data_IF_863953993546
#
_entry.id   IF_863953993546
#
_cell.length_a   1.000
_cell.length_b   1.000
_cell.length_c   1.000
_cell.angle_alpha   90.00
_cell.angle_beta   90.00
_cell.angle_gamma   90.00
#
_symmetry.space_group_name_H-M   'P 1'
#
loop_
_entity.id
_entity.type
_entity.pdbx_description
1 polymer ?
#
# COMPACT_ATOMS: atom_id res chain seq x y z
N UNK A 1 -30.47 -11.10 16.93
CA UNK A 1 -30.67 -9.95 16.74
C UNK A 1 -29.55 -8.94 16.68
N UNK A 2 -29.84 -7.88 16.07
CA UNK A 2 -28.52 -6.42 15.77
C UNK A 2 -28.72 -5.73 17.23
N UNK A 3 -27.58 -5.90 17.81
CA UNK A 3 -27.14 -4.86 18.52
C UNK A 3 -27.46 -3.45 18.59
N UNK A 4 -27.82 -2.79 19.55
CA UNK A 4 -28.28 -1.46 19.72
C UNK A 4 -26.42 0.03 19.34
N UNK A 5 -27.28 0.83 18.30
CA UNK A 5 -25.88 1.37 18.46
C UNK A 5 -24.79 2.08 19.38
N UNK A 6 -25.90 2.32 20.23
CA UNK A 6 -25.27 2.57 21.85
C UNK A 6 -24.41 1.62 22.50
N UNK A 7 -24.79 0.27 21.87
CA UNK A 7 -24.11 -0.92 23.13
C UNK A 7 -22.58 -1.08 21.88
N UNK A 8 -22.89 -0.98 20.71
CA UNK A 8 -21.65 -0.72 19.71
C UNK A 8 -20.93 0.58 20.38
N UNK A 9 -21.11 1.54 20.11
CA UNK A 9 -20.07 2.82 20.75
C UNK A 9 -19.99 2.65 22.09
N UNK A 10 -20.32 1.81 23.22
CA UNK A 10 -19.99 1.44 24.34
C UNK A 10 -18.27 0.35 24.30
N UNK A 11 -18.75 -0.48 23.45
CA UNK A 11 -17.82 -1.49 22.93
C UNK A 11 -16.96 -0.85 22.18
N UNK A 12 -16.97 0.21 21.40
CA UNK A 12 -16.20 0.94 20.59
C UNK A 12 -14.79 1.69 21.56
N UNK A 13 -15.55 2.38 22.12
CA UNK A 13 -14.68 3.45 23.23
C UNK A 13 -13.73 2.39 24.70
N UNK A 14 -14.04 1.25 25.00
CA UNK A 14 -13.18 0.37 25.02
C UNK A 14 -12.26 -0.08 24.24
N UNK A 15 -12.47 -0.24 23.11
CA UNK A 15 -11.32 -0.64 22.03
C UNK A 15 -10.78 0.88 21.53
N UNK A 16 -9.68 1.06 22.47
CA UNK A 16 -8.96 1.91 22.51
C UNK A 16 -7.91 2.53 21.49
N UNK A 17 -7.96 1.98 20.54
CA UNK A 17 -6.88 1.97 19.21
C UNK A 17 -8.23 2.10 17.95
N UNK A 18 -7.45 3.35 17.34
CA UNK A 18 -8.38 3.64 16.40
C UNK A 18 -8.26 3.57 15.20
N UNK A 19 -7.30 2.34 15.26
CA UNK A 19 -7.16 1.86 14.22
C UNK A 19 -8.22 0.49 13.96
N UNK A 20 -8.48 0.31 15.27
CA UNK A 20 -9.51 -0.58 15.01
C UNK A 20 -10.88 -0.12 14.66
N UNK A 21 -11.16 0.87 15.18
CA UNK A 21 -12.58 1.90 15.32
C UNK A 21 -12.16 2.11 13.32
N UNK A 22 -11.31 2.53 12.61
CA UNK A 22 -11.10 2.41 10.73
C UNK A 22 -11.40 1.68 10.35
N UNK A 23 -10.87 0.26 10.98
CA UNK A 23 -10.98 -0.89 10.66
C UNK A 23 -12.42 -1.38 10.14
N UNK A 24 -13.38 -1.16 10.72
CA UNK A 24 -14.64 -1.15 10.86
C UNK A 24 -15.54 -0.26 9.63
N UNK A 25 -14.73 1.00 8.54
CA UNK A 25 -14.63 1.53 7.62
C UNK A 25 -15.44 0.54 6.34
N UNK A 26 -16.24 0.69 5.34
CA UNK A 26 -16.20 -0.24 4.70
C UNK A 26 -16.81 -1.70 4.69
N UNK A 27 -16.93 -1.74 6.22
CA UNK A 27 -17.29 -3.41 6.86
C UNK A 27 -19.18 -3.41 6.28
N UNK A 28 -19.78 -2.44 6.96
CA UNK A 28 -20.94 -2.18 6.51
C UNK A 28 -21.57 -0.84 6.12
N UNK A 29 -22.92 -0.59 5.57
CA UNK A 29 -23.53 0.89 5.69
C UNK A 29 -23.64 1.19 7.30
N UNK A 30 -23.95 0.56 8.42
CA UNK A 30 -24.27 0.96 9.73
C UNK A 30 -23.10 1.66 10.35
N UNK A 31 -21.99 0.41 10.57
CA UNK A 31 -20.74 1.20 10.66
C UNK A 31 -20.09 2.45 10.31
N UNK A 32 -20.50 2.82 9.03
CA UNK A 32 -19.85 3.93 8.26
C UNK A 32 -20.81 5.03 8.69
N UNK A 33 -21.73 4.77 8.88
CA UNK A 33 -22.87 5.76 9.69
C UNK A 33 -21.87 6.33 10.89
N UNK A 34 -21.92 5.03 11.75
CA UNK A 34 -21.35 4.96 13.25
C UNK A 34 -20.11 6.05 13.28
N UNK A 35 -19.01 5.42 12.17
CA UNK A 35 -18.13 6.54 12.74
C UNK A 35 -17.44 7.48 12.04
N UNK A 36 -18.24 7.87 11.10
CA UNK A 36 -18.61 9.26 10.19
C UNK A 36 -19.24 10.22 11.31
N UNK A 37 -20.26 9.68 12.11
CA UNK A 37 -21.24 10.50 13.15
C UNK A 37 -20.22 11.33 14.05
N UNK A 38 -20.26 12.41 13.84
CA UNK A 38 -19.27 14.06 15.16
C UNK A 38 -20.17 13.52 16.53
N UNK A 39 -21.10 13.28 16.44
CA UNK A 39 -22.28 12.82 17.94
C UNK A 39 -21.32 11.79 18.61
N UNK A 40 -21.32 10.66 17.83
CA UNK A 40 -20.88 9.59 18.48
C UNK A 40 -18.52 9.56 18.49
N UNK A 41 -18.40 9.87 17.70
CA UNK A 41 -16.91 10.39 17.54
C UNK A 41 -16.17 11.47 18.99
N UNK A 42 -17.24 12.05 19.36
CA UNK A 42 -16.93 13.18 20.14
C UNK A 42 -16.62 13.13 21.30
N UNK A 43 -16.55 12.20 22.16
CA UNK A 43 -16.06 11.08 23.06
C UNK A 43 -14.66 10.63 22.71
N UNK A 44 -14.18 10.47 21.07
CA UNK A 44 -13.06 9.94 20.94
C UNK A 44 -12.57 11.40 20.83
N UNK A 45 -12.16 11.75 22.25
CA UNK A 45 -10.99 12.81 22.03
C UNK A 45 -9.67 11.76 21.69
N UNK A 46 -9.25 12.28 20.74
CA UNK A 46 -7.83 11.95 20.05
C UNK A 46 -7.09 12.21 20.98
N UNK A 47 -6.97 11.34 22.13
CA UNK A 47 -5.89 11.38 23.07
C UNK A 47 -4.60 11.86 22.04
N UNK A 48 -4.30 12.48 22.41
CA UNK A 48 -3.01 13.75 22.01
C UNK A 48 -2.01 12.14 21.92
N UNK A 49 -2.16 11.50 20.56
CA UNK A 49 -1.64 10.40 20.63
C UNK A 49 0.05 11.41 20.45
N UNK A 50 0.66 11.00 21.58
CA UNK A 50 1.87 11.01 21.32
C UNK A 50 2.74 9.96 20.61
N UNK A 51 2.37 9.74 19.84
CA UNK A 51 2.83 9.04 18.40
C UNK A 51 3.49 10.20 17.78
N UNK A 52 5.11 10.53 17.65
CA UNK A 52 5.49 11.79 17.48
C UNK A 52 5.99 10.97 15.82
N UNK A 53 6.08 10.08 15.86
CA UNK A 53 6.38 9.27 14.21
C UNK A 53 5.09 8.33 13.72
N UNK A 54 4.31 8.77 12.83
CA UNK A 54 3.63 7.74 12.35
C UNK A 54 4.02 6.90 10.75
N UNK A 55 5.10 5.88 10.97
CA UNK A 55 5.49 5.24 9.91
C UNK A 55 4.41 3.91 9.13
N UNK A 56 4.04 3.96 7.65
CA UNK A 56 3.16 3.68 6.87
C UNK A 56 3.57 3.13 5.59
N UNK A 57 3.25 2.18 5.31
CA UNK A 57 3.38 1.35 3.74
C UNK A 57 1.95 1.06 3.13
N UNK A 58 1.14 1.78 2.56
CA UNK A 58 -0.09 1.53 1.73
C UNK A 58 -0.22 1.20 0.60
N UNK A 59 -0.32 -0.10 0.14
CA UNK A 59 -0.84 -0.26 -1.68
C UNK A 59 -2.13 -0.88 -1.60
N UNK A 60 -2.31 0.13 -2.51
CA UNK A 60 -4.52 -0.33 -3.19
C UNK A 60 -3.86 -0.27 -4.22
N UNK A 61 -5.01 -1.59 -4.58
CA UNK A 61 -5.34 -1.99 -5.97
C UNK A 61 -6.74 -1.29 -6.44
N UNK A 62 -6.86 -0.43 -7.73
CA UNK A 62 -7.97 -0.24 -8.20
C UNK A 62 -8.57 0.31 -9.63
N UNK A 63 -9.62 0.51 -10.45
CA UNK A 63 -9.75 0.51 -11.45
C UNK A 63 -9.02 2.37 -11.77
N UNK A 64 -8.10 3.12 -12.23
CA UNK A 64 -7.90 4.30 -12.25
C UNK A 64 -9.16 5.26 -12.17
N UNK A 65 -8.76 5.90 -11.12
CA UNK A 65 -9.78 6.87 -11.16
C UNK A 65 -8.71 7.85 -9.95
N UNK A 66 -9.13 8.94 -11.12
CA UNK A 66 -8.07 10.00 -10.64
C UNK A 66 -8.50 10.75 -9.38
N UNK A 67 -9.85 10.59 -9.08
CA UNK A 67 -10.65 11.44 -7.79
C UNK A 67 -10.01 10.34 -6.72
N UNK A 68 -10.05 8.93 -6.38
CA UNK A 68 -9.81 8.64 -5.57
C UNK A 68 -8.54 8.63 -4.72
N UNK A 69 -7.61 8.91 -6.01
CA UNK A 69 -5.95 9.02 -5.79
C UNK A 69 -5.38 10.16 -5.07
N UNK A 70 -6.52 11.54 -5.81
CA UNK A 70 -6.48 12.73 -4.90
C UNK A 70 -7.13 13.03 -3.70
N UNK A 71 -8.13 12.14 -3.44
CA UNK A 71 -8.58 12.05 -2.27
C UNK A 71 -7.50 11.51 -0.97
N UNK A 72 -7.17 10.36 -1.48
CA UNK A 72 -5.90 10.08 -0.31
C UNK A 72 -4.96 10.78 -0.16
N UNK A 73 -4.37 11.39 -1.06
CA UNK A 73 -3.04 12.22 -1.06
C UNK A 73 -3.75 13.16 -0.23
N UNK A 74 -4.54 14.36 -0.54
CA UNK A 74 -5.21 15.38 0.47
C UNK A 74 -5.63 14.64 1.79
N UNK A 75 -5.70 13.61 2.04
CA UNK A 75 -6.14 13.09 3.40
C UNK A 75 -4.60 13.06 4.15
N UNK A 76 -3.58 12.67 3.50
CA UNK A 76 -2.37 12.90 4.17
C UNK A 76 -1.68 14.29 4.08
N UNK A 77 -1.79 14.81 3.48
CA UNK A 77 -0.76 15.83 2.64
C UNK A 77 -1.62 16.99 3.35
N UNK A 78 -3.23 17.31 3.83
CA UNK A 78 -3.78 18.51 4.84
C UNK A 78 -3.66 17.79 6.27
N UNK A 79 -3.02 16.75 6.86
CA UNK A 79 -3.16 16.77 8.03
C UNK A 79 -1.51 17.19 8.47
N UNK A 80 -1.63 17.19 9.87
CA UNK A 80 0.04 17.31 10.52
C UNK A 80 0.84 15.87 10.38
N UNK A 81 0.70 15.10 9.32
CA UNK A 81 1.85 14.05 8.98
C UNK A 81 2.59 14.51 7.81
N UNK A 82 2.73 15.52 7.86
CA UNK A 82 3.73 16.09 6.71
C UNK A 82 5.18 15.64 5.82
N UNK A 83 5.28 14.29 6.10
CA UNK A 83 5.99 13.53 5.21
C UNK A 83 5.49 12.22 4.90
N UNK A 84 4.93 12.58 3.27
CA UNK A 84 4.23 11.64 2.77
C UNK A 84 5.00 11.55 1.25
N UNK A 85 5.56 10.14 0.46
CA UNK A 85 5.23 10.11 -0.89
C UNK A 85 4.30 8.96 -1.35
N UNK A 86 4.12 9.36 -2.56
CA UNK A 86 3.52 8.66 -3.49
C UNK A 86 3.99 7.83 -4.70
N UNK A 87 3.60 6.88 -5.65
CA UNK A 87 3.71 6.87 -6.94
C UNK A 87 2.45 5.85 -7.20
N UNK A 88 2.35 5.62 -8.44
CA UNK A 88 1.21 5.12 -9.47
C UNK A 88 1.46 4.80 -10.46
N UNK A 89 0.96 3.24 -10.02
CA UNK A 89 1.20 2.20 -11.55
C UNK A 89 0.02 2.23 -12.45
N UNK A 90 -0.24 2.75 -13.43
CA UNK A 90 -1.49 2.84 -14.43
C UNK A 90 -1.04 1.62 -15.64
N UNK A 91 -2.05 0.71 -15.37
CA UNK A 91 -1.87 -0.62 -16.60
C UNK A 91 -2.93 -0.41 -17.57
N UNK A 92 -2.45 -1.15 -18.63
CA UNK A 92 -3.20 -0.59 -19.97
C UNK A 92 -4.85 -1.09 -19.92
N UNK A 93 -5.10 -2.32 -19.47
CA UNK A 93 -6.64 -2.53 -18.93
C UNK A 93 -7.27 -1.56 -17.61
N UNK A 94 -6.77 -0.52 -18.12
CA UNK A 94 -7.15 0.45 -17.04
C UNK A 94 -7.10 0.68 -14.87
N UNK A 95 -6.72 -0.68 -15.07
CA UNK A 95 -6.05 -0.98 -13.35
C UNK A 95 -4.85 0.20 -12.88
N UNK A 96 -4.96 0.52 -11.86
CA UNK A 96 -3.33 0.85 -11.25
C UNK A 96 -3.57 -0.09 -9.66
N UNK A 97 -2.07 0.50 -9.83
CA UNK A 97 -1.75 0.14 -7.98
C UNK A 97 -1.15 1.68 -7.75
N UNK A 98 -1.59 2.19 -6.56
CA UNK A 98 -0.86 3.52 -5.85
C UNK A 98 0.01 2.49 -4.82
N UNK A 99 0.88 2.98 -4.48
CA UNK A 99 2.06 3.82 -3.26
C UNK A 99 1.89 4.84 -2.47
N UNK A 100 1.66 4.45 -1.39
CA UNK A 100 1.47 5.26 -0.26
C UNK A 100 2.29 5.03 1.02
N UNK A 101 3.56 5.96 0.96
CA UNK A 101 3.97 5.74 2.50
C UNK A 101 4.79 6.56 3.26
N UNK A 102 5.47 6.97 4.35
CA UNK A 102 5.81 7.71 5.27
C UNK A 102 7.43 8.43 4.89
N UNK A 103 7.66 8.94 4.92
CA UNK A 103 8.90 10.04 4.94
C UNK A 103 9.52 10.12 6.48
N UNK A 104 10.81 10.01 6.91
CA UNK A 104 11.40 9.05 5.59
C UNK A 104 10.95 7.45 5.89
N UNK A 105 11.50 6.63 5.34
CA UNK A 105 10.88 5.30 5.19
C UNK A 105 11.39 4.54 6.30
N UNK A 106 10.62 4.11 7.34
CA UNK A 106 11.41 3.44 8.58
C UNK A 106 11.39 2.11 8.42
N UNK A 107 10.29 1.50 7.44
CA UNK A 107 10.19 -0.01 7.63
C UNK A 107 11.56 -0.71 6.78
N UNK A 108 11.54 -1.90 7.30
CA UNK A 108 12.92 -2.82 6.37
C UNK A 108 12.36 -3.29 5.62
N UNK A 109 11.19 -3.71 5.42
CA UNK A 109 10.42 -4.84 3.94
C UNK A 109 10.13 -3.70 3.08
N UNK A 110 10.07 -3.44 2.31
CA UNK A 110 9.33 -3.09 0.92
C UNK A 110 8.56 -3.93 0.13
N UNK A 111 7.48 -4.45 -0.73
CA UNK A 111 6.68 -5.20 -1.03
C UNK A 111 5.98 -4.82 -2.51
N UNK A 112 5.55 -5.13 -3.19
CA UNK A 112 5.21 -5.40 -4.76
C UNK A 112 5.34 -3.66 -5.79
N UNK A 113 6.79 -3.67 -5.19
CA UNK A 113 6.94 -3.04 -6.57
C UNK A 113 6.98 -3.43 -7.44
N UNK A 114 6.82 -2.09 -8.66
CA UNK A 114 6.58 -2.63 -10.23
C UNK A 114 7.45 -2.13 -10.80
N UNK A 115 7.70 -2.36 -12.18
CA UNK A 115 8.65 -1.84 -13.07
C UNK A 115 8.59 0.14 -13.41
N UNK A 116 7.83 0.75 -12.43
CA UNK A 116 7.65 1.94 -12.95
C UNK A 116 7.85 2.95 -11.32
N UNK A 117 8.12 1.45 -10.19
CA UNK A 117 8.84 2.29 -9.03
C UNK A 117 9.48 3.65 -9.23
N UNK A 118 9.43 4.80 -8.49
CA UNK A 118 10.18 5.59 -8.57
C UNK A 118 11.54 5.70 -8.18
N UNK A 119 12.57 6.26 -8.72
CA UNK A 119 13.98 6.59 -7.73
C UNK A 119 13.62 7.16 -6.40
N UNK A 120 13.96 6.43 -5.54
CA UNK A 120 14.41 7.37 -4.33
C UNK A 120 15.67 6.31 -2.98
N UNK A 121 15.73 7.09 -2.14
CA UNK A 121 16.34 6.40 -1.33
C UNK A 121 16.02 5.97 0.10
N UNK A 122 16.10 4.71 0.17
CA UNK A 122 15.58 3.83 1.36
C UNK A 122 16.54 3.02 2.00
N UNK A 123 17.42 3.63 2.79
CA UNK A 123 18.40 3.46 3.69
C UNK A 123 18.15 2.37 5.09
N UNK A 124 16.76 2.21 5.39
CA UNK A 124 16.22 1.62 6.17
C UNK A 124 16.04 0.00 5.86
N UNK A 125 15.17 0.28 4.81
CA UNK A 125 15.06 -1.30 3.81
C UNK A 125 16.35 -1.98 3.71
N UNK A 126 15.92 -3.70 3.95
CA UNK A 126 16.81 -4.63 3.83
C UNK A 126 16.31 -5.88 2.90
N UNK A 127 14.98 -5.54 2.67
CA UNK A 127 14.60 -7.02 2.21
C UNK A 127 12.93 -6.53 0.79
N UNK A 128 13.30 -6.62 -0.52
CA UNK A 128 12.32 -5.96 -1.35
C UNK A 128 11.82 -7.21 -2.10
N UNK A 129 10.21 -7.10 -2.72
CA UNK A 129 9.63 -7.82 -3.22
C UNK A 129 9.28 -6.88 -4.65
N UNK A 130 10.28 -7.58 -5.72
CA UNK A 130 9.53 -7.09 -6.94
C UNK A 130 8.44 -7.89 -7.75
N UNK A 131 7.44 -7.02 -8.01
CA UNK A 131 6.40 -7.89 -9.19
C UNK A 131 5.63 -6.66 -9.55
N UNK A 132 5.69 -7.55 -10.91
CA UNK A 132 5.01 -6.57 -11.65
C UNK A 132 3.73 -7.45 -12.91
N UNK A 133 3.01 -7.48 -12.80
CA UNK A 133 1.93 -8.31 -13.89
C UNK A 133 1.88 -8.06 -15.37
N UNK A 134 2.40 -7.02 -15.32
CA UNK A 134 2.21 -6.14 -17.01
C UNK A 134 3.57 -6.50 -17.68
N UNK A 135 4.45 -5.93 -17.09
CA UNK A 135 5.92 -5.12 -17.54
C UNK A 135 6.55 -6.72 -17.16
N UNK A 136 7.68 -6.75 -17.92
CA UNK A 136 8.68 -7.23 -17.57
C UNK A 136 9.95 -6.46 -17.15
N UNK A 137 10.92 -6.76 -16.22
CA UNK A 137 12.09 -6.11 -15.46
C UNK A 137 12.84 -6.30 -16.54
N UNK A 138 13.49 -4.45 -16.88
CA UNK A 138 14.39 -4.38 -17.44
C UNK A 138 15.38 -4.21 -16.71
N UNK A 139 16.89 -4.45 -17.34
CA UNK A 139 18.09 -4.58 -16.62
C UNK A 139 18.48 -2.88 -16.22
N UNK A 140 17.70 -2.10 -16.69
CA UNK A 140 17.70 -0.71 -16.18
C UNK A 140 17.22 -0.57 -14.78
N UNK A 141 16.13 -1.38 -14.52
CA UNK A 141 15.42 -1.49 -13.42
C UNK A 141 16.14 -2.17 -12.19
N UNK A 142 16.90 -3.04 -12.44
CA UNK A 142 17.57 -3.62 -11.53
C UNK A 142 18.86 -2.58 -10.77
N UNK A 143 19.37 -1.53 -11.91
CA UNK A 143 20.28 -0.57 -11.69
C UNK A 143 19.64 0.51 -10.87
N UNK A 144 18.10 1.03 -11.07
CA UNK A 144 17.47 1.51 -9.98
C UNK A 144 17.28 0.99 -8.34
N UNK A 145 16.82 -0.27 -8.55
CA UNK A 145 16.86 -1.01 -7.24
C UNK A 145 17.99 -0.71 -6.37
N UNK A 146 19.44 -0.76 -6.82
CA UNK A 146 20.58 -1.31 -6.18
C UNK A 146 20.79 0.43 -5.76
N UNK A 147 20.20 1.54 -6.17
CA UNK A 147 20.78 2.63 -6.28
C UNK A 147 19.70 3.02 -5.11
N UNK A 148 18.37 2.94 -4.99
CA UNK A 148 17.49 3.54 -4.46
C UNK A 148 17.91 2.03 -2.65
N UNK A 149 17.88 1.07 -2.59
CA UNK A 149 17.95 0.29 -1.92
C UNK A 149 19.60 -0.23 -1.23
N UNK A 150 19.87 0.74 -0.88
CA UNK A 150 21.89 0.43 -0.64
C UNK A 150 22.28 -0.52 0.55
N UNK A 151 20.59 -1.08 1.20
CA UNK A 151 21.66 -2.16 2.73
C UNK A 151 20.52 -3.25 2.19
N UNK A 152 20.45 -3.38 0.74
CA UNK A 152 20.14 -4.71 0.11
C UNK A 152 20.28 -6.04 0.75
N UNK A 153 19.45 -6.75 1.60
CA UNK A 153 19.76 -8.20 1.86
C UNK A 153 19.72 -9.34 1.28
N UNK A 154 17.90 -9.06 0.66
CA UNK A 154 17.02 -9.87 0.41
C UNK A 154 16.09 -9.53 -0.75
N UNK A 155 16.38 -10.37 -1.79
CA UNK A 155 15.41 -9.88 -2.99
C UNK A 155 15.10 -10.61 -3.77
N UNK A 156 13.41 -10.37 -3.52
CA UNK A 156 12.59 -11.51 -4.23
C UNK A 156 12.32 -10.91 -5.63
N UNK A 157 11.91 -11.88 -6.46
CA UNK A 157 11.64 -11.26 -7.91
C UNK A 157 10.23 -12.38 -8.10
N UNK A 158 9.30 -11.73 -8.38
CA UNK A 158 8.04 -12.61 -9.01
C UNK A 158 7.67 -12.00 -10.30
N UNK A 159 7.66 -13.21 -11.56
CA UNK A 159 7.75 -12.67 -12.99
C UNK A 159 6.27 -13.49 -12.96
N UNK A 160 5.44 -12.86 -14.01
CA UNK A 160 3.77 -12.88 -13.96
C UNK A 160 4.06 -13.32 -15.05
N UNK A 161 5.10 -12.59 -16.49
CA UNK A 161 4.77 -12.94 -17.33
C UNK A 161 6.55 -13.16 -17.87
N UNK A 162 6.69 -13.92 -18.49
CA UNK A 162 7.57 -15.01 -18.77
C UNK A 162 8.65 -13.88 -20.11
N UNK A 163 10.02 -13.51 -19.78
CA UNK A 163 10.70 -12.59 -20.60
C UNK A 163 10.69 -12.56 -21.71
N UNK A 164 9.56 -13.70 -22.25
CA UNK A 164 9.95 -14.12 -23.62
C UNK A 164 8.47 -13.82 -24.52
N UNK A 165 7.64 -13.41 -23.52
CA UNK A 165 6.01 -13.21 -24.71
C UNK A 165 6.23 -11.70 -25.57
N UNK A 166 6.35 -12.13 -26.50
CA UNK A 166 5.64 -11.76 -27.65
C UNK A 166 4.36 -11.29 -27.48
N UNK A 167 3.79 -10.51 -27.49
CA UNK A 167 2.19 -10.25 -28.03
C UNK A 167 1.45 -11.25 -29.26
N UNK A 168 1.12 -12.09 -28.52
CA UNK A 168 0.91 -12.86 -29.41
C UNK A 168 -0.82 -12.50 -29.08
N UNK A 169 -1.26 -12.39 -30.18
CA UNK A 169 -2.87 -12.24 -30.20
C UNK A 169 -3.65 -13.78 -29.78
N UNK A 170 -4.38 -13.75 -28.78
CA UNK A 170 -4.80 -14.98 -28.54
C UNK A 170 -4.40 -16.08 -27.86
N UNK A 171 -4.61 -16.03 -26.36
CA UNK A 171 -4.38 -17.85 -25.97
C UNK A 171 -5.07 -17.79 -24.82
N UNK A 172 -5.72 -18.86 -24.73
CA UNK A 172 -6.96 -19.49 -24.11
C UNK A 172 -6.28 -19.41 -22.55
N UNK A 173 -7.57 -18.98 -21.50
CA UNK A 173 -7.27 -19.50 -19.98
C UNK A 173 -6.23 -20.92 -19.99
N UNK A 174 -5.18 -20.42 -19.10
CA UNK A 174 -4.46 -21.91 -18.82
C UNK A 174 -3.23 -21.28 -18.19
N UNK A 175 -3.75 -21.37 -16.71
CA UNK A 175 -2.67 -20.97 -15.22
C UNK A 175 -1.48 -20.45 -15.30
N UNK A 176 -1.32 -19.21 -15.29
CA UNK A 176 0.03 -18.12 -15.63
C UNK A 176 0.71 -19.06 -14.63
N UNK A 177 1.96 -19.53 -14.73
CA UNK A 177 2.73 -20.06 -13.67
C UNK A 177 3.76 -18.80 -13.26
N UNK A 178 3.56 -18.29 -12.21
CA UNK A 178 4.52 -16.98 -11.52
C UNK A 178 5.65 -17.81 -11.33
N UNK A 179 6.71 -17.30 -11.51
CA UNK A 179 8.00 -18.08 -10.63
C UNK A 179 8.42 -16.80 -9.52
N UNK A 180 9.20 -17.26 -8.83
CA UNK A 180 9.95 -16.79 -7.61
C UNK A 180 10.76 -17.09 -7.37
N UNK A 181 11.67 -15.70 -7.53
CA UNK A 181 13.01 -16.24 -7.82
C UNK A 181 13.92 -15.42 -5.67
N UNK A 182 14.73 -15.90 -5.24
CA UNK A 182 15.32 -15.33 -3.72
C UNK A 182 16.57 -15.28 -4.09
N UNK A 183 17.25 -14.14 -3.77
CA UNK A 183 18.41 -13.65 -3.85
C UNK A 183 18.72 -13.48 -2.22
N UNK A 184 19.26 -14.15 -1.31
CA UNK A 184 19.14 -14.29 -0.03
C UNK A 184 20.41 -13.67 0.72
N UNK A 185 21.53 -13.24 -0.38
CA UNK A 185 23.05 -12.64 0.07
C UNK A 185 23.23 -11.98 -1.35
N UNK A 186 22.71 -10.67 -1.47
CA UNK A 186 23.15 -9.64 -2.28
C UNK A 186 24.46 -8.57 -1.89
N UNK A 187 25.67 -8.91 -1.41
CA UNK A 187 27.04 -8.59 -1.23
C UNK A 187 27.99 -8.63 -2.14
#
# INVERSE_FOLDING_TARGET
MNLPDEILIIIWNKLSKIDVLYSFLNVNRRFNKLVRDKIYTRSIELIKNNCQTFNFNIITYAYANNQLYENIKCTFLNGKFSQVDFYLDQYPNGEARSHIYSLPYKINVMHDISSNFPIGLFTNVHDIWLADIFCPFEHKFYDRIARSFPFLTELTVINYIPRNYKPLQEANNNNQVSSVIVFPHLT
#
